data_IF_878770771108
#
_entry.id   IF_878770771108
#
_cell.length_a   1.000
_cell.length_b   1.000
_cell.length_c   1.000
_cell.angle_alpha   90.00
_cell.angle_beta   90.00
_cell.angle_gamma   90.00
#
_symmetry.space_group_name_H-M   'P 1'
#
loop_
_entity.id
_entity.type
_entity.pdbx_description
1 polymer ?
#
# COMPACT_ATOMS: atom_id res chain seq x y z
N UNK A 1 -20.55 42.24 4.10
CA UNK A 1 -19.28 41.35 4.11
C UNK A 1 -20.11 40.53 5.39
N UNK A 2 -20.29 39.12 4.71
CA UNK A 2 -20.49 37.76 5.61
C UNK A 2 -19.36 37.39 5.77
N UNK A 3 -18.86 37.14 7.54
CA UNK A 3 -18.18 36.45 8.34
C UNK A 3 -18.48 35.01 8.58
N UNK A 4 -18.14 33.81 7.70
CA UNK A 4 -18.02 32.55 7.73
C UNK A 4 -17.37 31.86 9.39
N UNK A 5 -18.17 32.04 10.24
CA UNK A 5 -17.27 31.00 11.67
C UNK A 5 -17.25 29.66 11.02
N UNK A 6 -15.86 29.47 10.67
CA UNK A 6 -15.50 27.83 10.26
C UNK A 6 -15.60 27.39 11.82
N UNK A 7 -16.28 26.39 12.30
CA UNK A 7 -16.81 25.49 13.15
C UNK A 7 -15.65 23.84 12.64
N UNK A 8 -14.21 24.77 13.15
CA UNK A 8 -13.58 23.01 13.40
C UNK A 8 -14.49 22.20 14.79
N UNK A 9 -14.87 21.29 13.84
CA UNK A 9 -15.55 19.88 14.89
C UNK A 9 -14.32 19.53 15.95
N UNK A 10 -14.80 19.42 17.18
CA UNK A 10 -13.72 19.33 18.20
C UNK A 10 -13.13 17.89 17.66
N UNK A 11 -12.04 17.59 17.65
CA UNK A 11 -11.65 15.80 17.64
C UNK A 11 -12.01 15.25 19.22
N UNK A 12 -12.46 13.50 18.57
CA UNK A 12 -12.93 13.02 20.03
C UNK A 12 -11.88 12.59 20.93
N UNK A 13 -11.87 13.38 22.25
CA UNK A 13 -10.50 12.74 23.21
C UNK A 13 -11.04 11.61 23.62
N UNK A 14 -11.10 10.46 22.56
CA UNK A 14 -11.22 9.18 23.06
C UNK A 14 -10.35 8.21 21.70
N UNK A 15 -9.89 9.26 20.82
CA UNK A 15 -8.95 8.09 19.81
C UNK A 15 -7.47 8.37 20.23
N UNK A 16 -7.55 7.02 20.12
CA UNK A 16 -5.93 6.29 20.49
C UNK A 16 -5.08 7.04 19.50
N UNK A 17 -4.08 7.36 19.81
CA UNK A 17 -2.52 7.93 18.70
C UNK A 17 -2.62 6.62 17.80
N UNK A 18 -2.68 7.03 16.16
CA UNK A 18 -2.52 6.18 15.15
C UNK A 18 -3.17 7.93 13.54
N UNK A 19 -2.43 7.40 12.34
CA UNK A 19 -2.90 8.06 11.47
C UNK A 19 -3.93 8.12 11.12
N UNK A 20 -4.36 9.13 10.75
CA UNK A 20 -5.91 9.30 9.93
C UNK A 20 -6.18 8.81 8.66
N UNK A 21 -6.83 7.42 8.44
CA UNK A 21 -7.03 7.41 7.07
C UNK A 21 -8.55 7.44 6.94
N UNK A 22 -8.16 8.08 5.61
CA UNK A 22 -9.55 8.51 4.96
C UNK A 22 -10.61 7.87 4.73
N UNK A 23 -11.87 8.09 4.89
CA UNK A 23 -13.37 7.70 4.80
C UNK A 23 -13.80 7.32 3.73
N UNK A 24 -13.29 8.17 2.94
CA UNK A 24 -14.25 8.29 1.33
C UNK A 24 -12.45 8.78 0.34
N UNK A 25 -12.93 8.52 -0.80
CA UNK A 25 -11.52 8.53 -2.32
C UNK A 25 -11.20 10.28 -2.15
N UNK A 26 -11.06 10.81 -0.99
CA UNK A 26 -10.76 12.22 -1.05
C UNK A 26 -9.11 11.61 -0.37
N UNK A 27 -8.19 11.13 -0.77
CA UNK A 27 -7.10 11.10 -0.87
C UNK A 27 -5.87 11.82 -1.31
N UNK A 28 -5.97 13.52 -0.92
CA UNK A 28 -5.60 14.37 -1.92
C UNK A 28 -3.48 14.71 -1.77
N UNK A 29 -3.09 14.53 -0.65
CA UNK A 29 -1.66 14.14 -0.68
C UNK A 29 -0.86 13.65 0.05
N UNK A 30 0.06 12.80 -0.72
CA UNK A 30 0.88 12.24 -0.78
C UNK A 30 1.56 11.97 0.66
N UNK A 31 2.00 10.99 1.67
CA UNK A 31 2.39 11.08 3.10
C UNK A 31 3.59 10.35 2.95
N UNK A 32 5.04 10.91 3.81
CA UNK A 32 6.42 10.53 3.68
C UNK A 32 5.95 8.87 4.46
N UNK A 33 5.87 7.97 4.21
CA UNK A 33 5.93 6.54 4.91
C UNK A 33 6.54 6.68 5.78
N UNK A 34 7.84 7.20 6.14
CA UNK A 34 9.09 7.67 7.56
C UNK A 34 8.38 8.55 8.33
N UNK A 35 7.43 9.39 8.26
CA UNK A 35 7.11 9.94 9.58
C UNK A 35 5.82 9.13 10.31
N UNK A 36 5.30 8.16 9.72
CA UNK A 36 4.53 6.93 10.24
C UNK A 36 5.44 6.00 11.52
N UNK A 37 6.82 6.13 11.45
CA UNK A 37 7.56 5.94 12.14
C UNK A 37 7.37 5.93 13.36
N UNK A 38 7.41 4.89 14.76
CA UNK A 38 7.25 5.33 16.01
C UNK A 38 4.93 5.09 16.49
N UNK A 39 4.43 5.71 15.55
CA UNK A 39 3.13 5.57 15.31
C UNK A 39 2.10 4.07 15.53
N UNK A 40 1.12 4.16 16.05
CA UNK A 40 0.76 3.20 16.38
C UNK A 40 -0.34 2.74 15.32
N UNK A 41 -0.11 1.32 14.82
CA UNK A 41 -1.34 1.13 14.07
C UNK A 41 -2.48 0.99 13.76
N UNK A 42 -3.63 1.65 12.81
CA UNK A 42 -5.21 1.16 13.73
C UNK A 42 -5.56 0.10 13.72
N UNK A 43 -6.25 -0.53 14.65
CA UNK A 43 -6.83 -1.79 15.21
C UNK A 43 -7.04 -2.68 13.80
N UNK A 44 -7.95 -1.77 12.84
CA UNK A 44 -8.21 -2.77 11.13
C UNK A 44 -7.18 -2.99 10.68
N UNK A 45 -5.96 -2.10 10.82
CA UNK A 45 -4.83 -1.57 9.83
C UNK A 45 -4.73 -0.80 8.62
N UNK A 46 -4.00 -0.52 8.24
CA UNK A 46 -4.48 0.47 6.67
C UNK A 46 -3.38 0.04 5.64
N UNK A 47 -4.35 0.53 4.33
CA UNK A 47 -3.33 -0.32 3.42
C UNK A 47 -2.76 1.51 2.96
N UNK A 48 -1.82 1.12 1.99
CA UNK A 48 -1.47 2.42 1.16
C UNK A 48 -0.85 2.37 -0.13
N UNK A 49 -1.46 2.95 -0.88
CA UNK A 49 -0.46 2.58 -2.25
C UNK A 49 0.90 3.26 -2.01
N UNK A 50 1.47 3.06 -2.73
CA UNK A 50 2.69 3.59 -2.83
C UNK A 50 3.56 4.46 -3.79
N UNK A 51 3.53 5.72 -3.89
CA UNK A 51 3.35 6.16 -5.20
C UNK A 51 4.87 6.50 -5.15
N UNK A 52 6.17 6.79 -4.70
CA UNK A 52 7.63 6.74 -4.97
C UNK A 52 8.25 5.90 -3.80
N UNK A 53 9.31 5.20 -3.87
CA UNK A 53 9.78 4.66 -3.40
C UNK A 53 11.42 4.39 -3.84
N UNK A 54 12.50 5.22 -3.18
CA UNK A 54 14.52 5.18 -3.36
C UNK A 54 14.90 3.88 -2.64
N UNK A 55 15.79 3.31 -3.00
CA UNK A 55 16.25 2.29 -2.34
C UNK A 55 17.52 2.17 -1.48
N UNK A 56 17.42 3.85 -1.16
CA UNK A 56 18.73 4.26 -0.30
C UNK A 56 18.14 4.58 0.74
N UNK A 57 18.49 4.51 2.02
CA UNK A 57 18.48 4.62 3.18
C UNK A 57 17.90 5.98 3.07
N UNK A 58 17.26 6.38 4.08
CA UNK A 58 16.18 8.11 4.06
C UNK A 58 16.36 8.48 2.60
N UNK A 59 15.99 7.48 1.49
CA UNK A 59 15.58 7.97 0.25
C UNK A 59 14.27 8.45 0.58
N UNK A 60 13.37 8.62 -0.19
CA UNK A 60 12.43 8.88 -0.65
C UNK A 60 11.32 8.09 -0.52
N UNK A 61 10.69 8.07 0.30
CA UNK A 61 9.04 6.88 0.59
C UNK A 61 8.32 7.39 0.82
N UNK A 62 7.16 7.78 -0.29
CA UNK A 62 5.54 8.46 -0.36
C UNK A 62 4.55 7.34 -0.46
N UNK A 63 3.26 7.66 -0.12
CA UNK A 63 2.18 6.99 -0.54
C UNK A 63 0.79 7.55 -0.10
N UNK A 64 -0.39 7.01 -0.43
CA UNK A 64 -1.12 7.55 -0.21
C UNK A 64 -2.58 6.60 0.80
N UNK A 65 -3.01 7.06 1.48
CA UNK A 65 -3.86 5.63 2.25
C UNK A 65 -5.12 5.46 1.14
N UNK A 66 -5.23 4.27 1.52
CA UNK A 66 -6.65 3.69 0.45
C UNK A 66 -7.32 4.05 1.40
N UNK A 67 -9.00 4.18 0.90
CA UNK A 67 -10.14 4.42 1.52
C UNK A 67 -10.36 3.31 3.15
N UNK A 68 -10.90 3.60 3.82
CA UNK A 68 -10.77 2.44 4.96
C UNK A 68 -12.05 1.77 4.56
N UNK A 69 -13.04 2.26 3.73
CA UNK A 69 -14.27 1.50 3.98
C UNK A 69 -14.51 0.35 2.36
N UNK A 70 -13.50 0.63 1.59
CA UNK A 70 -13.35 0.18 0.06
C UNK A 70 -12.24 0.70 -0.61
N UNK A 71 -10.67 -0.06 -0.10
CA UNK A 71 -9.56 0.10 -0.66
C UNK A 71 -9.19 -0.49 -1.69
N UNK A 72 -9.30 0.24 -2.78
CA UNK A 72 -9.03 -0.32 -4.19
C UNK A 72 -7.81 -0.01 -5.18
N UNK A 73 -7.23 -0.58 -5.59
CA UNK A 73 -6.46 -0.31 -6.24
C UNK A 73 -6.08 -0.98 -7.57
N UNK A 74 -5.25 -0.54 -8.26
CA UNK A 74 -5.35 -0.51 -10.34
C UNK A 74 -4.35 -1.81 -10.67
N UNK A 75 -4.23 -2.49 -11.68
CA UNK A 75 -2.94 -3.54 -12.16
C UNK A 75 -1.40 -2.01 -12.38
N UNK A 76 -0.23 -2.60 -11.89
CA UNK A 76 0.83 -2.03 -11.74
C UNK A 76 1.00 -1.08 -9.94
N UNK A 77 -0.30 -1.51 -9.32
CA UNK A 77 -0.11 -0.36 -8.06
C UNK A 77 1.15 -1.56 -7.14
N UNK A 78 1.97 -0.63 -6.37
CA UNK A 78 2.40 -1.86 -4.81
C UNK A 78 1.59 -1.06 -3.56
N UNK A 79 1.23 -2.17 -3.25
CA UNK A 79 0.62 -2.19 -1.64
C UNK A 79 1.73 -2.01 -0.65
N UNK A 80 1.13 -1.32 0.56
CA UNK A 80 1.71 -1.42 1.62
C UNK A 80 0.50 -2.21 2.49
N UNK A 81 0.42 -2.80 3.23
CA UNK A 81 -0.11 -3.21 4.35
C UNK A 81 0.10 -3.06 5.77
N UNK A 82 -0.47 -1.95 6.57
CA UNK A 82 0.16 -2.00 8.22
C UNK A 82 -0.76 -1.98 9.24
N UNK A 83 -0.77 -3.08 10.23
CA UNK A 83 -1.17 -3.55 11.28
C UNK A 83 -0.79 -3.82 12.28
N UNK A 84 -1.58 -4.10 13.18
CA UNK A 84 -1.12 -4.03 14.87
C UNK A 84 -0.38 -5.16 14.62
N UNK A 85 0.96 -5.80 15.30
CA UNK A 85 1.56 -6.52 15.33
C UNK A 85 0.82 -8.06 16.32
N UNK A 86 1.46 -9.57 16.20
CA UNK A 86 1.33 -9.96 17.50
C UNK A 86 2.22 -9.47 18.80
N UNK A 87 1.58 -8.96 19.52
CA UNK A 87 2.38 -8.83 21.21
C UNK A 87 2.97 -10.19 21.33
N UNK A 88 4.43 -10.10 21.22
CA UNK A 88 5.18 -12.23 21.25
C UNK A 88 5.29 -11.80 23.32
N UNK A 89 5.04 -13.01 23.58
CA UNK A 89 4.80 -12.77 25.07
C UNK A 89 6.59 -12.55 25.73
N UNK A 90 7.79 -12.07 25.17
CA UNK A 90 9.12 -12.56 25.84
C UNK A 90 9.74 -10.62 25.22
N UNK A 91 9.02 -9.95 24.17
CA UNK A 91 9.70 -8.61 23.75
C UNK A 91 8.80 -7.37 24.23
N UNK A 92 9.58 -6.98 25.00
CA UNK A 92 8.52 -5.21 25.89
C UNK A 92 8.76 -4.16 24.72
N UNK A 93 7.49 -4.42 23.78
CA UNK A 93 6.87 -3.10 22.95
C UNK A 93 6.27 -3.08 21.65
N UNK A 94 5.30 -2.51 21.42
CA UNK A 94 4.82 -2.26 20.23
C UNK A 94 5.14 -2.86 19.15
N UNK A 95 4.52 -3.70 18.22
CA UNK A 95 4.95 -4.12 16.64
C UNK A 95 4.00 -3.77 15.63
N UNK A 96 4.55 -3.95 14.42
CA UNK A 96 3.63 -3.54 13.48
C UNK A 96 3.67 -4.90 12.59
N UNK A 97 2.91 -5.34 12.49
CA UNK A 97 2.65 -6.05 11.06
C UNK A 97 2.43 -5.43 9.81
N UNK A 98 3.35 -6.15 8.82
CA UNK A 98 3.53 -5.08 7.84
C UNK A 98 4.09 -5.96 6.38
N UNK A 99 3.06 -6.14 5.57
CA UNK A 99 2.73 -6.67 4.32
C UNK A 99 3.00 -5.63 3.07
N UNK A 100 3.92 -6.00 1.95
CA UNK A 100 4.29 -5.92 0.64
C UNK A 100 3.38 -6.28 -0.09
N UNK A 101 2.28 -5.89 -0.92
CA UNK A 101 1.86 -6.96 -2.21
C UNK A 101 1.70 -5.97 -3.55
N UNK A 102 1.64 -6.81 -4.09
CA UNK A 102 2.20 -5.69 -5.95
C UNK A 102 1.03 -6.37 -6.73
N UNK A 103 -0.26 -5.63 -7.82
CA UNK A 103 -1.24 -5.58 -8.22
C UNK A 103 -1.06 -5.66 -9.89
N UNK A 104 -1.19 -7.24 -10.20
CA UNK A 104 -0.50 -7.57 -11.29
C UNK A 104 -2.02 -8.25 -11.84
N UNK A 105 -1.92 -7.82 -13.35
CA UNK A 105 -3.58 -8.80 -14.13
C UNK A 105 -4.45 -8.87 -13.18
N UNK A 106 -4.85 -7.61 -12.53
CA UNK A 106 -6.25 -7.71 -11.51
C UNK A 106 -6.22 -8.80 -10.24
N UNK A 107 -4.80 -8.99 -10.12
CA UNK A 107 -5.13 -9.53 -8.97
C UNK A 107 -4.13 -9.34 -7.76
N UNK A 108 -4.07 -9.81 -6.44
CA UNK A 108 -3.31 -9.31 -5.40
C UNK A 108 -1.79 -10.30 -5.34
N UNK A 109 -0.78 -9.83 -5.19
CA UNK A 109 0.51 -10.85 -5.13
C UNK A 109 0.99 -10.61 -3.92
N UNK A 110 1.11 -11.37 -2.74
CA UNK A 110 2.20 -10.83 -2.05
C UNK A 110 3.24 -11.20 -1.98
N UNK A 111 4.00 -10.07 -2.00
CA UNK A 111 5.70 -9.54 -2.36
C UNK A 111 6.38 -10.03 -1.17
N UNK A 112 6.23 -9.47 0.44
CA UNK A 112 7.03 -9.87 1.49
C UNK A 112 6.20 -9.68 2.33
N UNK A 113 6.33 -10.64 3.40
CA UNK A 113 5.47 -9.87 5.23
C UNK A 113 6.69 -10.18 6.23
N UNK A 114 6.30 -9.18 7.70
CA UNK A 114 6.71 -9.15 8.79
C UNK A 114 5.29 -9.44 10.08
N UNK A 115 5.52 -9.92 11.01
CA UNK A 115 4.93 -10.28 11.42
C UNK A 115 5.35 -9.06 12.83
N UNK A 116 6.27 -8.67 13.12
CA UNK A 116 7.15 -7.98 14.69
C UNK A 116 7.80 -7.46 14.00
N UNK A 117 7.48 -6.41 13.26
CA UNK A 117 8.77 -4.91 13.41
C UNK A 117 8.49 -4.11 14.27
N UNK A 118 9.71 -3.81 14.45
CA UNK A 118 9.42 -2.20 15.81
C UNK A 118 8.88 -1.23 14.88
N UNK A 119 8.11 -0.47 16.02
CA UNK A 119 7.07 0.84 15.29
C UNK A 119 8.38 1.77 14.31
N UNK A 120 9.29 1.54 14.50
CA UNK A 120 10.67 2.85 14.45
C UNK A 120 10.99 2.30 13.34
N UNK A 121 11.39 1.10 13.22
CA UNK A 121 12.47 0.65 12.11
C UNK A 121 11.54 0.09 11.10
N UNK A 122 10.14 -0.35 10.74
CA UNK A 122 9.17 -0.65 9.78
C UNK A 122 9.05 -0.06 8.77
N UNK A 123 9.31 1.31 8.65
CA UNK A 123 9.57 2.08 7.06
C UNK A 123 11.09 1.48 6.53
N UNK A 124 11.61 2.01 7.01
CA UNK A 124 13.39 1.50 6.65
C UNK A 124 13.12 0.19 6.41
N UNK A 125 12.52 -0.98 6.80
CA UNK A 125 12.45 -2.61 6.43
C UNK A 125 11.88 -2.80 5.69
N UNK A 126 10.69 -2.13 5.25
CA UNK A 126 9.56 -2.15 3.88
C UNK A 126 10.57 -1.73 2.79
N UNK A 127 11.09 -0.52 2.82
CA UNK A 127 10.98 0.08 2.05
C UNK A 127 11.54 -0.43 0.65
N UNK A 128 13.13 -1.34 0.75
CA UNK A 128 13.99 -1.92 -0.25
C UNK A 128 13.48 -2.93 -1.14
N UNK A 129 12.26 -3.64 -0.41
CA UNK A 129 10.78 -4.21 -1.11
C UNK A 129 10.13 -4.27 -1.98
N UNK A 130 9.74 -2.81 -1.29
CA UNK A 130 8.77 -1.70 -2.38
C UNK A 130 9.47 -1.37 -3.63
N UNK A 131 10.94 -0.78 -3.28
CA UNK A 131 11.58 -0.64 -4.14
C UNK A 131 11.81 -1.37 -5.07
N UNK A 132 12.51 -2.31 -5.11
CA UNK A 132 12.07 -4.11 -5.74
C UNK A 132 10.84 -4.33 -6.22
N UNK A 133 9.99 -4.62 -6.43
CA UNK A 133 8.55 -4.23 -6.85
C UNK A 133 8.03 -3.42 -7.31
N UNK A 134 7.93 -1.93 -7.20
CA UNK A 134 8.22 -1.01 -7.72
C UNK A 134 9.23 -1.13 -9.33
N UNK A 135 10.18 -1.48 -9.37
CA UNK A 135 11.18 -2.12 -10.25
C UNK A 135 10.85 -2.83 -11.33
N UNK A 136 10.19 -4.19 -10.20
CA UNK A 136 10.33 -5.09 -11.24
C UNK A 136 8.62 -5.19 -11.90
N UNK A 137 7.72 -4.32 -11.18
CA UNK A 137 6.75 -3.82 -12.11
C UNK A 137 6.52 -3.21 -13.80
N UNK A 138 7.58 -2.30 -13.22
CA UNK A 138 8.00 -1.18 -14.44
C UNK A 138 8.57 -2.17 -15.66
N UNK A 139 10.07 -2.76 -15.24
CA UNK A 139 10.48 -3.58 -16.18
C UNK A 139 9.78 -4.66 -16.66
N UNK A 140 9.39 -5.54 -16.01
CA UNK A 140 7.79 -6.47 -16.84
C UNK A 140 6.87 -5.61 -17.81
N UNK A 141 6.30 -4.11 -17.36
CA UNK A 141 5.52 -3.30 -17.97
C UNK A 141 6.64 -2.94 -19.37
N UNK A 142 7.39 -2.48 -19.71
CA UNK A 142 8.68 -2.13 -20.54
C UNK A 142 8.83 -3.56 -21.73
N UNK A 143 8.72 -4.00 -20.99
CA UNK A 143 8.75 -5.58 -21.59
C UNK A 143 7.64 -6.04 -22.69
N UNK A 144 6.66 -5.31 -22.67
CA UNK A 144 5.40 -5.79 -22.56
C UNK A 144 4.66 -6.75 -21.81
N UNK A 145 4.98 -6.93 -20.41
CA UNK A 145 3.52 -7.28 -19.76
C UNK A 145 2.70 -6.60 -19.50
N UNK A 146 1.24 -7.38 -19.49
CA UNK A 146 0.05 -6.98 -18.99
C UNK A 146 0.10 -6.70 -17.57
N UNK A 147 1.05 -5.59 -16.73
CA UNK A 147 0.69 -5.16 -15.71
C UNK A 147 -0.42 -4.57 -14.87
N UNK A 148 -0.44 -3.40 -15.88
CA UNK A 148 -1.89 -2.30 -15.80
C UNK A 148 -1.75 -1.63 -17.12
N UNK A 149 -2.88 -1.26 -17.63
CA UNK A 149 -3.41 0.35 -17.22
C UNK A 149 -4.21 0.86 -18.05
N UNK A 150 -5.73 -0.33 -18.16
CA UNK A 150 -6.39 0.41 -18.21
C UNK A 150 -7.33 -0.75 -17.67
N UNK A 151 -8.58 -0.34 -17.20
CA UNK A 151 -9.44 -1.17 -16.50
C UNK A 151 -9.45 -2.36 -17.16
N UNK A 152 -9.50 -3.24 -16.12
CA UNK A 152 -9.29 -4.50 -16.67
C UNK A 152 -10.88 -4.73 -16.45
N UNK A 153 -11.79 -5.55 -17.58
CA UNK A 153 -13.31 -5.82 -17.87
C UNK A 153 -13.79 -5.72 -16.29
N UNK A 154 -13.15 -5.97 -15.71
CA UNK A 154 -14.02 -6.55 -14.13
C UNK A 154 -13.65 -5.13 -13.63
N UNK A 155 -12.69 -3.93 -13.31
CA UNK A 155 -12.53 -2.93 -12.77
C UNK A 155 -11.31 -2.62 -11.83
N UNK A 156 -11.48 -2.11 -10.98
CA UNK A 156 -10.32 -1.66 -9.84
C UNK A 156 -10.43 -3.02 -8.96
N UNK A 157 -9.57 -3.38 -8.56
CA UNK A 157 -9.64 -4.68 -7.55
C UNK A 157 -9.53 -3.97 -6.21
N UNK A 158 -10.67 -4.82 -5.48
CA UNK A 158 -10.47 -4.29 -3.72
C UNK A 158 -9.70 -5.51 -3.00
N UNK A 159 -8.60 -4.69 -2.62
CA UNK A 159 -7.35 -5.22 -2.05
C UNK A 159 -7.69 -6.04 -1.25
N UNK A 160 -8.62 -5.52 0.00
CA UNK A 160 -9.35 -6.80 1.25
C UNK A 160 -9.23 -7.99 1.08
N UNK A 161 -10.80 -8.10 -0.10
CA UNK A 161 -10.53 -9.36 0.00
C UNK A 161 -9.63 -9.88 -0.78
N UNK A 162 -9.31 -9.17 -2.31
CA UNK A 162 -8.22 -10.10 -2.99
C UNK A 162 -6.88 -9.75 -1.81
N UNK A 163 -6.30 -9.80 -0.95
CA UNK A 163 -5.55 -10.46 -0.20
C UNK A 163 -5.71 -11.37 0.63
N UNK A 164 -6.69 -11.54 1.51
CA UNK A 164 -7.37 -12.68 2.15
C UNK A 164 -7.20 -13.60 0.93
N UNK A 165 -7.83 -14.04 -0.29
CA UNK A 165 -7.66 -14.77 -1.11
C UNK A 165 -6.53 -15.17 -2.18
N UNK A 166 -5.65 -14.89 -1.73
CA UNK A 166 -4.09 -14.37 -2.52
C UNK A 166 -3.50 -15.58 -2.67
N UNK A 167 -3.00 -16.61 -2.74
CA UNK A 167 -2.54 -17.68 -3.03
C UNK A 167 -1.04 -17.67 -3.16
N UNK A 168 0.08 -18.04 -3.05
CA UNK A 168 1.44 -18.34 -2.60
C UNK A 168 2.29 -18.25 -3.87
N UNK A 169 2.70 -17.39 -4.47
CA UNK A 169 2.82 -17.25 -6.08
C UNK A 169 2.56 -16.18 -7.11
N UNK A 170 3.38 -16.32 -8.34
CA UNK A 170 3.41 -15.49 -9.39
C UNK A 170 1.66 -15.63 -9.61
N UNK A 171 0.78 -14.87 -10.60
CA UNK A 171 -0.37 -15.43 -11.31
C UNK A 171 0.38 -15.73 -12.53
N UNK A 172 -0.46 -16.46 -13.38
CA UNK A 172 -0.28 -16.75 -15.23
C UNK A 172 -0.44 -15.45 -15.34
N UNK A 173 0.21 -14.48 -16.07
CA UNK A 173 0.91 -13.55 -17.17
C UNK A 173 -0.52 -14.05 -18.52
N UNK A 174 -1.11 -13.29 -18.77
CA UNK A 174 -1.24 -13.27 -20.58
C UNK A 174 -0.06 -12.46 -20.72
N UNK A 175 0.75 -13.38 -21.76
CA UNK A 175 1.34 -12.70 -22.97
C UNK A 175 0.60 -12.34 -23.76
N UNK A 176 0.59 -11.00 -24.26
CA UNK A 176 -0.03 -10.16 -25.29
C UNK A 176 1.17 -10.15 -26.04
N UNK A 177 1.25 -11.10 -27.37
CA UNK A 177 2.24 -10.37 -28.40
C UNK A 177 1.38 -9.84 -29.37
N UNK A 178 1.74 -8.20 -29.31
CA UNK A 178 1.19 -7.41 -30.63
C UNK A 178 1.71 -8.46 -31.53
N UNK A 179 1.58 -8.47 -32.92
CA UNK A 179 2.11 -9.00 -34.21
C UNK A 179 2.20 -8.05 -34.67
N UNK A 180 4.06 -8.07 -34.82
CA UNK A 180 4.49 -6.60 -35.78
C UNK A 180 3.50 -7.10 -36.98
N UNK A 181 2.79 -6.17 -37.56
CA UNK A 181 2.22 -6.31 -38.88
C UNK A 181 3.43 -5.84 -40.15
N UNK A 182 4.05 -6.79 -39.94
CA UNK A 182 5.26 -6.91 -41.69
C UNK A 182 4.29 -7.00 -42.68
N UNK A 183 4.55 -6.48 -43.48
CA UNK A 183 4.03 -6.59 -44.81
C UNK A 183 3.71 -5.18 -45.79
#
# INVERSE_FOLDING_TARGET
>A
MRRLIMAATPADPGAAPGYAIPDDDAADEDVDVLYLAGERPTAEGAWLWVTTAEARRGGEFTALFLPRTRPSANGGDVLLHIAPGATPDTEPGPTARVRVAAVVAGSVIHVAGWDHLSLEEWPETARPTVTFAMGALKELQEHGADVGAHRHPSGPVEVESAAEAAVTGFPALPTSVRPTADG
#
